data_IF_578473827563
#
_entry.id   IF_578473827563
#
_cell.length_a   1.000
_cell.length_b   1.000
_cell.length_c   1.000
_cell.angle_alpha   90.00
_cell.angle_beta   90.00
_cell.angle_gamma   90.00
#
_symmetry.space_group_name_H-M   'P 1'
#
loop_
_entity.id
_entity.type
_entity.pdbx_description
1 polymer ?
#
# COMPACT_ATOMS: atom_id res chain seq x y z
N UNK A 1 -15.15 -11.11 11.30
CA UNK A 1 -13.90 -11.38 10.39
C UNK A 1 -13.40 -10.08 10.61
N UNK A 2 -11.41 -10.41 10.55
CA UNK A 2 -10.84 -9.61 10.55
C UNK A 2 -10.42 -9.27 9.31
N UNK A 3 -10.31 -7.55 8.93
CA UNK A 3 -10.21 -7.07 7.59
C UNK A 3 -8.80 -6.32 7.84
N UNK A 4 -7.73 -5.83 6.77
CA UNK A 4 -6.68 -5.70 6.81
C UNK A 4 -6.59 -4.54 5.44
N UNK A 5 -6.29 -3.65 5.72
CA UNK A 5 -5.93 -2.22 4.89
C UNK A 5 -4.48 -2.15 4.61
N UNK A 6 -3.83 -2.37 3.55
CA UNK A 6 -2.68 -1.47 2.76
C UNK A 6 -3.00 -0.95 1.80
N UNK A 7 -1.92 -0.16 1.55
CA UNK A 7 -1.63 0.74 0.65
C UNK A 7 -0.69 1.23 0.08
N UNK A 8 -0.28 1.21 -1.06
CA UNK A 8 0.83 1.80 -2.31
C UNK A 8 0.52 2.61 -3.01
N UNK A 9 1.64 2.65 -4.02
CA UNK A 9 1.87 2.86 -5.21
C UNK A 9 1.86 1.43 -6.09
N UNK A 10 2.88 0.41 -5.81
CA UNK A 10 2.73 -0.35 -6.77
C UNK A 10 3.19 -0.22 -8.11
N UNK A 11 4.19 0.81 -8.36
CA UNK A 11 4.78 0.87 -9.58
C UNK A 11 5.32 -0.19 -10.24
N UNK A 12 6.69 -0.20 -10.07
CA UNK A 12 7.30 -1.52 -10.33
C UNK A 12 7.39 -2.75 -9.27
N UNK A 13 6.85 -3.83 -9.80
CA UNK A 13 6.56 -5.12 -8.13
C UNK A 13 8.05 -5.71 -8.11
N UNK A 14 8.38 -5.70 -6.98
CA UNK A 14 9.69 -6.04 -6.49
C UNK A 14 9.12 -7.35 -4.97
N UNK A 15 10.23 -7.81 -4.80
CA UNK A 15 10.14 -8.34 -3.60
C UNK A 15 9.75 -7.71 -2.32
N UNK A 16 10.04 -6.60 -2.00
CA UNK A 16 9.60 -5.79 -0.71
C UNK A 16 8.04 -5.79 -0.91
N UNK A 17 7.55 -5.38 -2.11
CA UNK A 17 5.71 -5.57 -2.07
C UNK A 17 5.26 -6.60 -1.96
N UNK A 18 5.65 -7.64 -2.33
CA UNK A 18 5.53 -9.21 -2.34
C UNK A 18 5.49 -9.46 -0.66
N UNK A 19 6.26 -9.20 -0.11
CA UNK A 19 6.63 -9.32 1.69
C UNK A 19 5.44 -8.43 2.55
N UNK A 20 5.33 -7.25 2.44
CA UNK A 20 4.65 -6.24 2.51
C UNK A 20 3.07 -6.36 2.62
N UNK A 21 2.69 -7.38 1.68
CA UNK A 21 1.53 -7.69 1.16
C UNK A 21 1.54 -9.58 2.12
N UNK A 22 2.22 -10.07 1.52
CA UNK A 22 2.48 -11.22 2.26
C UNK A 22 2.19 -10.81 4.32
N UNK A 23 3.06 -10.10 4.45
CA UNK A 23 2.97 -10.05 6.33
C UNK A 23 1.66 -9.25 6.79
N UNK A 24 1.38 -8.61 5.81
CA UNK A 24 -0.44 -7.84 6.31
C UNK A 24 -1.31 -8.68 5.95
N UNK A 25 -1.14 -9.52 5.25
CA UNK A 25 -2.55 -10.78 4.85
C UNK A 25 -2.62 -11.40 6.77
N UNK A 26 -1.29 -11.98 6.87
CA UNK A 26 -0.92 -12.14 8.77
C UNK A 26 -1.71 -11.64 9.90
N UNK A 27 -2.12 -10.48 9.11
CA UNK A 27 -2.51 -9.70 10.33
C UNK A 27 -3.82 -10.42 10.41
N UNK A 28 -4.79 -10.67 9.28
CA UNK A 28 -6.05 -10.55 9.56
C UNK A 28 -6.84 -12.32 8.60
N UNK A 29 -8.12 -12.08 8.34
CA UNK A 29 -8.44 -13.17 7.35
C UNK A 29 -8.74 -12.36 5.96
N UNK A 30 -9.04 -11.19 5.43
CA UNK A 30 -9.12 -10.25 4.43
C UNK A 30 -8.01 -9.30 4.16
N UNK A 31 -7.46 -9.48 2.99
CA UNK A 31 -6.39 -8.27 2.59
C UNK A 31 -6.95 -7.28 1.81
N UNK A 32 -7.21 -6.23 1.95
CA UNK A 32 -7.86 -4.82 0.49
C UNK A 32 -7.05 -3.98 0.50
N UNK A 33 -6.95 -4.25 -0.35
CA UNK A 33 -5.05 -2.90 -1.34
C UNK A 33 -5.83 -2.19 -1.86
N UNK A 34 -5.21 -0.87 -1.03
CA UNK A 34 -5.65 0.20 -2.18
C UNK A 34 -4.81 0.91 -2.67
N UNK A 35 -4.49 1.12 -4.40
CA UNK A 35 -3.31 1.87 -5.11
C UNK A 35 -3.84 3.14 -5.47
N UNK A 36 -2.53 3.40 -5.08
CA UNK A 36 -2.55 4.96 -5.33
C UNK A 36 -2.87 5.26 -6.72
N UNK A 37 -4.16 6.25 -7.17
CA UNK A 37 -3.91 6.43 -8.21
C UNK A 37 -2.90 7.90 -9.09
N UNK A 38 -2.67 7.72 -10.10
CA UNK A 38 -1.52 7.98 -10.78
C UNK A 38 -1.18 9.92 -10.34
N UNK A 39 -2.69 10.91 -10.24
CA UNK A 39 -2.52 12.15 -9.86
C UNK A 39 -1.69 11.75 -8.28
N UNK A 40 -2.47 11.09 -7.44
CA UNK A 40 -1.69 11.32 -6.12
C UNK A 40 -0.13 10.73 -5.89
N UNK A 41 -0.14 9.62 -6.91
CA UNK A 41 1.84 9.18 -6.55
C UNK A 41 2.38 10.33 -7.16
N UNK A 42 1.83 11.14 -8.76
CA UNK A 42 2.65 12.35 -8.93
C UNK A 42 2.98 13.15 -7.62
N UNK A 43 1.85 13.55 -7.26
CA UNK A 43 2.24 14.44 -5.88
C UNK A 43 3.04 14.32 -4.70
N UNK A 44 3.36 12.81 -5.00
CA UNK A 44 4.05 12.05 -3.41
C UNK A 44 5.68 12.63 -4.02
N UNK A 45 5.80 11.62 -5.02
CA UNK A 45 6.83 11.03 -5.92
C UNK A 45 7.20 11.91 -7.70
N UNK A 46 6.73 11.08 -8.08
CA UNK A 46 7.25 11.43 -9.24
C UNK A 46 5.37 10.31 -10.35
N UNK A 47 5.01 10.86 -11.06
CA UNK A 47 4.09 9.54 -11.80
C UNK A 47 5.02 8.21 -12.31
N UNK A 48 4.03 7.36 -11.97
CA UNK A 48 4.25 5.95 -12.45
C UNK A 48 4.10 5.62 -13.70
N UNK A 49 5.22 4.04 -13.76
CA UNK A 49 5.56 4.37 -15.34
C UNK A 49 4.56 3.29 -15.74
N UNK A 50 3.78 2.72 -14.98
CA UNK A 50 2.25 1.89 -14.82
C UNK A 50 1.30 2.35 -14.78
N UNK A 51 0.71 2.44 -15.96
CA UNK A 51 -0.97 2.65 -15.30
C UNK A 51 -1.56 2.96 -13.87
N UNK A 52 -2.16 3.49 -13.57
CA UNK A 52 -3.14 2.82 -12.22
C UNK A 52 -4.08 1.94 -12.58
N UNK A 53 -5.12 1.83 -13.90
CA UNK A 53 -5.43 0.71 -13.68
C UNK A 53 -5.01 -0.81 -14.21
N UNK A 54 -4.05 -0.51 -15.01
CA UNK A 54 -2.91 -1.91 -15.03
C UNK A 54 -2.52 -2.29 -13.70
N UNK A 55 -1.63 -1.28 -12.64
CA UNK A 55 -1.46 -1.53 -11.74
C UNK A 55 -1.97 -1.72 -10.45
N UNK A 56 -3.63 -1.92 -10.22
CA UNK A 56 -4.67 -2.29 -9.77
C UNK A 56 -4.42 -3.96 -10.09
N UNK A 57 -5.01 -4.33 -11.00
CA UNK A 57 -5.03 -5.47 -11.94
C UNK A 57 -3.83 -6.50 -11.34
N UNK A 58 -2.46 -5.55 -11.42
CA UNK A 58 -1.52 -6.40 -11.06
C UNK A 58 -1.05 -6.86 -9.94
N UNK A 59 -1.80 -6.04 -8.56
CA UNK A 59 -1.74 -6.03 -7.00
C UNK A 59 -2.62 -7.42 -7.05
N UNK A 60 -3.83 -7.00 -7.88
CA UNK A 60 -4.92 -8.07 -7.27
C UNK A 60 -4.52 -9.60 -7.90
N UNK A 61 -4.11 -10.13 -8.75
CA UNK A 61 -3.22 -11.41 -9.10
C UNK A 61 -2.75 -11.58 -8.05
N UNK A 62 -1.76 -10.83 -7.37
CA UNK A 62 -0.89 -11.01 -6.17
C UNK A 62 -1.21 -12.08 -5.33
N UNK A 63 -1.20 -13.34 -5.02
CA UNK A 63 -1.74 -14.23 -3.73
C UNK A 63 -1.90 -14.00 -3.04
N UNK A 64 -1.47 -12.94 -1.88
CA UNK A 64 -1.92 -12.30 -0.58
C UNK A 64 -3.38 -11.97 -0.84
N UNK A 65 -3.31 -10.82 -1.40
CA UNK A 65 -4.90 -10.08 -2.29
C UNK A 65 -5.68 -10.61 -2.40
N UNK A 66 -6.76 -10.67 -1.50
CA UNK A 66 -8.21 -10.92 -1.76
C UNK A 66 -8.65 -10.07 -2.76
N UNK A 67 -8.84 -8.07 -2.46
CA UNK A 67 -9.21 -7.49 -3.37
C UNK A 67 -8.00 -6.56 -3.55
N UNK A 68 -7.88 -5.59 -4.69
CA UNK A 68 -7.43 -4.14 -4.83
C UNK A 68 -8.14 -3.45 -5.55
N UNK A 69 -8.41 -1.93 -5.20
CA UNK A 69 -9.14 -1.05 -5.53
C UNK A 69 -8.53 0.23 -6.14
N UNK A 70 -8.78 1.27 -7.10
CA UNK A 70 -7.98 2.41 -6.78
C UNK A 70 -8.21 3.39 -5.61
N UNK A 71 -7.59 4.38 -5.06
CA UNK A 71 -7.99 5.25 -4.01
C UNK A 71 -8.38 6.65 -4.57
N UNK A 72 -8.84 7.24 -3.84
CA UNK A 72 -9.23 8.48 -4.11
C UNK A 72 -8.71 9.70 -4.05
N UNK A 73 -9.08 11.00 -4.90
CA UNK A 73 -8.10 11.84 -5.11
C UNK A 73 -7.65 12.80 -4.08
N UNK A 74 -9.40 12.96 -3.44
CA UNK A 74 -9.33 13.57 -2.31
C UNK A 74 -8.61 13.22 -0.74
N UNK A 75 -9.16 13.87 0.12
CA UNK A 75 -8.84 13.16 1.28
C UNK A 75 -8.72 11.51 1.51
N UNK A 76 -7.16 11.19 1.51
CA UNK A 76 -7.25 9.80 1.65
C UNK A 76 -7.89 9.21 2.83
N UNK A 77 -8.52 10.17 4.03
CA UNK A 77 -9.07 8.75 4.82
C UNK A 77 -10.54 8.73 4.62
N UNK A 78 -10.71 9.35 3.68
CA UNK A 78 -11.93 8.87 2.95
C UNK A 78 -12.86 7.52 2.67
N UNK A 79 -11.48 6.65 2.49
CA UNK A 79 -10.71 5.96 1.71
C UNK A 79 -11.65 4.40 3.00
N UNK A 80 -11.12 4.82 3.97
CA UNK A 80 -11.73 4.22 5.89
C UNK A 80 -13.22 3.66 5.90
N UNK A 81 -14.12 4.97 5.33
CA UNK A 81 -15.65 4.20 5.61
C UNK A 81 -15.84 3.38 4.52
N UNK A 82 -15.39 3.27 3.35
CA UNK A 82 -15.33 2.35 2.39
C UNK A 82 -14.59 0.93 2.63
N UNK A 83 -13.68 0.76 2.96
CA UNK A 83 -12.91 -0.32 2.96
C UNK A 83 -13.66 -0.62 4.39
N UNK A 84 -13.99 -0.28 5.09
CA UNK A 84 -14.36 -0.27 6.73
C UNK A 84 -13.18 -1.49 7.36
N UNK A 85 -11.31 -1.41 7.59
CA UNK A 85 -10.75 -1.81 7.88
C UNK A 85 -10.81 -2.44 9.61
N UNK A 86 -10.10 -3.23 9.94
CA UNK A 86 -9.83 -3.17 11.30
C UNK A 86 -8.43 -3.25 11.73
N UNK A 87 -7.55 -3.38 10.95
CA UNK A 87 -6.37 -3.07 10.80
C UNK A 87 -5.62 -2.22 9.62
N UNK A 88 -5.15 -1.11 10.00
CA UNK A 88 -4.31 -0.78 8.96
C UNK A 88 -2.30 -1.37 8.73
N UNK A 89 -1.90 -1.58 8.13
CA UNK A 89 -0.49 -2.15 7.93
C UNK A 89 -0.03 -1.62 6.81
N UNK A 90 0.65 -0.34 7.53
CA UNK A 90 1.87 0.06 7.30
C UNK A 90 3.25 -0.03 6.60
N UNK A 91 3.87 -0.18 5.28
CA UNK A 91 5.02 -0.40 5.10
C UNK A 91 6.04 0.22 5.87
N UNK A 92 6.96 -0.12 5.85
CA UNK A 92 8.31 0.19 6.87
C UNK A 92 8.72 1.70 6.67
N UNK A 93 8.74 2.25 5.45
CA UNK A 93 9.35 3.26 5.01
C UNK A 93 7.82 4.21 4.35
N UNK A 94 6.37 4.24 4.68
CA UNK A 94 5.83 4.69 4.04
C UNK A 94 5.69 5.85 5.46
N UNK A 95 5.45 7.21 5.29
CA UNK A 95 5.65 8.43 6.00
C UNK A 95 4.05 8.95 6.99
N UNK A 96 3.30 7.91 6.99
CA UNK A 96 1.88 8.08 7.84
C UNK A 96 2.34 8.23 9.28
N UNK A 97 1.79 9.25 10.13
CA UNK A 97 1.50 8.85 11.20
C UNK A 97 0.19 8.07 12.08
N UNK A 98 0.93 7.04 12.54
CA UNK A 98 -0.24 5.85 13.08
C UNK A 98 -1.18 6.71 13.96
N UNK A 99 -0.61 7.79 15.02
CA UNK A 99 -2.16 7.92 15.76
C UNK A 99 -3.02 8.82 14.69
N UNK A 100 -2.68 9.92 14.16
CA UNK A 100 -3.36 10.26 12.90
C UNK A 100 -4.20 9.40 12.09
N UNK A 101 -3.67 8.44 11.65
CA UNK A 101 -4.95 7.14 11.15
C UNK A 101 -5.96 6.95 11.92
N UNK A 102 -5.20 6.50 13.37
CA UNK A 102 -6.15 5.83 14.07
C UNK A 102 -7.57 7.51 14.48
N UNK A 103 -7.05 8.71 14.44
CA UNK A 103 -7.95 9.74 14.98
C UNK A 103 -8.96 9.99 13.68
N UNK A 104 -8.20 10.13 12.44
CA UNK A 104 -9.08 9.99 11.61
C UNK A 104 -9.91 9.35 10.90
N UNK A 105 -9.82 7.84 11.27
CA UNK A 105 -10.59 6.54 11.57
C UNK A 105 -12.00 6.60 12.30
N UNK A 106 -11.41 7.38 13.80
CA UNK A 106 -12.77 7.92 15.12
C UNK A 106 -13.63 9.04 14.73
N UNK A 107 -12.85 10.10 13.59
CA UNK A 107 -14.04 11.06 13.23
C UNK A 107 -14.95 10.09 12.18
N UNK A 108 -14.73 9.16 11.38
CA UNK A 108 -15.36 8.44 10.44
C UNK A 108 -16.04 7.23 11.15
N UNK A 109 -16.56 7.39 12.56
CA UNK A 109 -17.04 5.97 12.84
C UNK A 109 -16.35 4.84 12.93
N UNK A 110 -14.95 4.46 12.60
CA UNK A 110 -13.80 3.39 12.68
C UNK A 110 -13.03 3.52 13.75
N UNK A 111 -13.25 2.19 14.51
CA UNK A 111 -12.15 1.96 14.96
C UNK A 111 -11.32 0.91 14.63
N UNK A 112 -10.14 0.74 14.46
CA UNK A 112 -8.73 0.53 14.18
C UNK A 112 -7.60 0.11 14.47
N UNK A 113 -6.73 -0.48 14.45
CA UNK A 113 -5.44 -0.53 15.05
C UNK A 113 -4.35 -0.06 13.54
N UNK A 114 -2.91 0.23 13.94
CA UNK A 114 -1.98 0.45 12.73
C UNK A 114 -0.74 -0.68 13.50
N UNK A 115 -0.29 -0.98 12.60
CA UNK A 115 0.45 -2.48 12.35
C UNK A 115 1.86 -1.78 11.23
N UNK A 116 3.04 -1.63 11.77
CA UNK A 116 4.10 -1.46 10.76
C UNK A 116 4.76 -2.31 10.45
N UNK A 117 4.88 -3.03 9.20
CA UNK A 117 5.44 -4.24 8.79
C UNK A 117 7.05 -3.84 8.58
N UNK A 118 7.88 -4.60 8.65
CA UNK A 118 9.43 -4.53 9.11
C UNK A 118 9.87 -4.38 7.48
N UNK A 119 11.09 -4.49 7.44
CA UNK A 119 11.03 -3.75 5.86
C UNK A 119 12.16 -5.49 5.24
N UNK A 120 11.77 -5.79 4.24
CA UNK A 120 12.37 -6.82 3.54
C UNK A 120 14.21 -6.83 3.02
N UNK A 121 14.75 -7.49 3.99
CA UNK A 121 16.15 -7.33 3.49
C UNK A 121 17.27 -8.18 2.75
N UNK A 122 16.19 -9.20 1.86
CA UNK A 122 16.96 -10.43 1.42
C UNK A 122 17.76 -10.00 0.16
N UNK A 123 17.26 -8.76 -0.54
CA UNK A 123 17.73 -8.32 -1.60
C UNK A 123 18.04 -6.90 -2.00
N UNK A 124 18.84 -6.11 -2.75
CA UNK A 124 19.02 -5.02 -2.69
C UNK A 124 17.44 -4.45 -3.48
N UNK A 125 17.15 -5.35 -4.37
CA UNK A 125 15.40 -4.51 -5.12
C UNK A 125 14.60 -4.77 -4.18
N UNK A 126 14.40 -4.42 -3.08
CA UNK A 126 13.29 -4.49 -2.29
C UNK A 126 12.75 -2.74 -2.30
N UNK A 127 13.01 -1.91 -3.15
CA UNK A 127 12.55 -0.85 -3.38
C UNK A 127 12.78 -0.42 -5.18
N UNK A 128 11.13 0.15 -5.79
CA UNK A 128 11.13 1.00 -6.96
C UNK A 128 12.59 1.63 -7.06
N UNK A 129 12.51 2.74 -6.02
CA UNK A 129 13.62 3.46 -6.33
C UNK A 129 14.90 2.91 -6.76
N UNK A 130 15.33 1.83 -5.68
CA UNK A 130 16.73 0.74 -6.29
C UNK A 130 16.75 0.16 -7.43
N UNK A 131 15.62 -0.45 -7.84
CA UNK A 131 15.90 -0.69 -9.43
C UNK A 131 15.87 0.31 -9.70
N UNK A 132 15.20 1.03 -10.51
CA UNK A 132 15.63 2.30 -11.23
C UNK A 132 17.01 2.83 -11.40
N UNK A 133 17.13 3.04 -9.94
CA UNK A 133 18.87 3.43 -9.77
C UNK A 133 19.90 2.92 -10.41
N UNK A 134 19.49 1.30 -10.14
CA UNK A 134 20.06 -0.12 -10.51
C UNK A 134 20.45 -0.08 -12.59
N UNK A 135 19.22 0.36 -12.84
CA UNK A 135 19.19 0.28 -14.07
C UNK A 135 19.70 1.41 -14.70
N UNK A 136 19.76 2.60 -14.35
CA UNK A 136 20.23 4.09 -15.12
C UNK A 136 21.94 3.76 -15.11
N UNK A 137 22.47 3.22 -13.45
CA UNK A 137 23.58 3.17 -13.79
C UNK A 137 24.58 1.81 -14.56
N UNK A 138 23.69 0.81 -15.04
CA UNK A 138 23.82 0.11 -16.44
C UNK A 138 23.77 0.85 -18.02
N UNK A 139 22.89 1.82 -18.16
CA UNK A 139 23.00 2.55 -19.44
C UNK A 139 24.34 3.08 -20.14
#
# INVERSE_FOLDING_TARGET
MTRVLATGVFDILHPGHVYYLTESKKLGDELIVVVARDSVAEKMKRLPLIPENIRVKMVEALKPVDKAILGLEGNIYDILPIVKPDIVALGYDQDFDSEEIVREAKKRGIDLKVVRISQYSETEFNGTRKIISYLKGRS
#
